data_IF_216526041767
#
_entry.id   IF_216526041767
#
_cell.length_a   1.000
_cell.length_b   1.000
_cell.length_c   1.000
_cell.angle_alpha   90.00
_cell.angle_beta   90.00
_cell.angle_gamma   90.00
#
_symmetry.space_group_name_H-M   'P 1'
#
loop_
_entity.id
_entity.type
_entity.pdbx_description
1 polymer ?
#
# COMPACT_ATOMS: atom_id res chain seq x y z
N UNK A 1 9.96 23.33 33.18
CA UNK A 1 8.90 23.05 32.62
C UNK A 1 9.00 22.82 31.13
N UNK A 2 8.51 21.23 30.90
CA UNK A 2 8.72 20.70 29.87
C UNK A 2 7.43 21.44 28.51
N UNK A 3 7.97 21.67 27.32
CA UNK A 3 7.38 22.39 26.45
C UNK A 3 5.82 21.67 25.92
N UNK A 4 4.80 22.15 25.66
CA UNK A 4 3.44 21.75 25.73
C UNK A 4 3.55 20.98 24.53
N UNK A 5 3.35 19.52 23.89
CA UNK A 5 3.37 19.02 23.11
C UNK A 5 3.21 19.17 21.71
N UNK A 6 1.59 20.35 21.80
CA UNK A 6 1.02 21.03 20.63
C UNK A 6 1.79 22.42 20.12
N UNK A 7 2.44 22.87 21.12
CA UNK A 7 3.24 23.70 20.78
C UNK A 7 4.57 23.40 20.48
N UNK A 8 5.84 21.97 20.23
CA UNK A 8 6.47 21.40 20.02
C UNK A 8 6.04 21.37 18.65
N UNK A 9 4.99 20.82 18.41
CA UNK A 9 4.44 20.37 16.63
C UNK A 9 4.35 21.25 15.90
N UNK A 10 3.65 22.62 16.78
CA UNK A 10 3.30 23.67 15.64
C UNK A 10 4.49 24.31 15.62
N UNK A 11 5.55 24.52 16.44
CA UNK A 11 6.82 25.44 16.39
C UNK A 11 7.72 24.27 14.66
N UNK A 12 7.52 23.21 14.75
CA UNK A 12 8.40 22.29 13.89
C UNK A 12 7.45 22.18 13.29
N UNK A 13 6.98 23.05 12.00
CA UNK A 13 5.93 22.92 11.12
C UNK A 13 5.62 24.18 10.90
N UNK A 14 5.34 24.30 9.18
CA UNK A 14 5.36 25.23 8.53
C UNK A 14 3.58 25.34 9.04
N UNK A 15 3.08 26.90 8.87
CA UNK A 15 1.26 26.68 8.63
C UNK A 15 1.26 27.34 7.36
N UNK A 16 0.75 26.61 6.49
CA UNK A 16 -0.51 26.60 5.56
C UNK A 16 -1.73 26.71 5.45
N UNK A 17 -2.06 27.56 5.11
CA UNK A 17 -3.66 27.89 5.61
C UNK A 17 -4.49 27.35 6.47
N UNK A 18 -4.54 26.27 6.56
CA UNK A 18 -5.12 26.08 8.46
C UNK A 18 -3.98 24.79 8.88
N UNK A 19 -3.57 24.14 7.66
CA UNK A 19 -2.83 23.16 7.88
C UNK A 19 -0.70 23.23 8.89
N UNK A 20 -1.04 22.57 9.63
CA UNK A 20 0.58 22.46 10.23
C UNK A 20 1.75 21.58 9.48
N UNK A 21 2.27 21.62 8.23
CA UNK A 21 3.32 20.84 7.34
C UNK A 21 4.56 20.75 8.15
N UNK A 22 4.33 19.11 8.63
CA UNK A 22 5.90 18.86 9.20
C UNK A 22 7.17 19.39 8.14
N UNK A 23 8.11 19.84 9.12
CA UNK A 23 9.19 20.32 8.83
C UNK A 23 10.32 19.17 9.13
N UNK A 24 10.05 17.93 10.18
CA UNK A 24 11.65 17.45 10.47
C UNK A 24 11.19 16.21 9.97
N UNK A 25 12.04 15.26 10.78
CA UNK A 25 12.25 13.62 10.00
C UNK A 25 11.04 12.95 9.47
N UNK A 26 11.02 12.88 8.36
CA UNK A 26 9.79 11.70 7.90
C UNK A 26 10.34 10.28 7.72
N UNK A 27 9.63 9.23 7.88
CA UNK A 27 9.88 8.11 8.22
C UNK A 27 9.80 7.59 6.17
N UNK A 28 10.15 6.17 6.06
CA UNK A 28 10.06 5.72 4.81
C UNK A 28 8.91 5.82 4.12
N UNK A 29 7.52 5.96 4.80
CA UNK A 29 6.22 5.52 4.25
C UNK A 29 5.80 7.25 3.84
N UNK A 30 6.63 8.28 4.31
CA UNK A 30 6.25 9.53 3.87
C UNK A 30 5.77 10.13 4.93
N UNK A 31 5.42 9.60 6.12
CA UNK A 31 5.14 10.22 7.30
C UNK A 31 5.95 11.27 8.42
N UNK A 32 5.74 12.03 9.01
CA UNK A 32 5.92 12.30 10.32
C UNK A 32 6.54 11.91 11.69
N UNK A 33 7.86 11.38 11.94
CA UNK A 33 8.51 10.83 12.78
C UNK A 33 9.20 11.95 13.70
N UNK A 34 8.93 11.22 15.38
CA UNK A 34 10.23 12.09 16.19
C UNK A 34 10.78 11.18 16.92
N UNK A 35 11.75 11.29 17.31
CA UNK A 35 12.08 10.09 18.39
C UNK A 35 11.31 10.10 19.51
N UNK A 36 11.53 8.48 20.06
CA UNK A 36 10.51 7.84 21.20
C UNK A 36 11.19 8.14 22.43
N UNK A 37 12.63 8.98 22.10
CA UNK A 37 13.11 10.08 24.00
C UNK A 37 12.44 10.80 24.23
N UNK A 38 11.24 11.19 23.70
CA UNK A 38 10.84 12.85 23.97
C UNK A 38 9.06 11.90 24.11
N UNK A 39 9.21 10.67 24.75
CA UNK A 39 7.85 9.92 25.59
C UNK A 39 6.81 9.99 24.67
N UNK A 40 6.97 9.95 22.95
CA UNK A 40 5.99 9.92 22.28
C UNK A 40 5.81 8.36 21.44
N UNK A 41 4.91 8.19 20.64
CA UNK A 41 4.97 6.74 20.11
C UNK A 41 5.86 6.75 18.92
N UNK A 42 6.68 7.99 18.84
CA UNK A 42 7.11 8.12 17.51
C UNK A 42 6.54 7.98 16.27
N UNK A 43 5.32 8.63 16.45
CA UNK A 43 4.36 8.76 15.02
C UNK A 43 4.12 10.58 15.36
N UNK A 44 4.13 11.22 15.16
CA UNK A 44 3.69 12.27 15.13
C UNK A 44 1.80 13.14 15.36
N UNK A 45 1.62 12.10 13.82
CA UNK A 45 0.23 12.27 13.60
C UNK A 45 -0.70 11.65 14.96
N UNK A 46 -0.25 10.99 15.58
CA UNK A 46 -0.65 9.96 16.83
C UNK A 46 -0.92 10.95 18.56
N UNK A 47 0.55 11.33 18.16
CA UNK A 47 0.64 12.61 19.42
C UNK A 47 -0.10 13.89 19.17
N UNK A 48 -0.31 14.12 17.76
CA UNK A 48 -1.56 15.55 17.33
C UNK A 48 -2.62 14.88 17.45
N UNK A 49 -2.87 13.49 17.48
CA UNK A 49 -4.82 13.35 17.32
C UNK A 49 -5.08 13.57 18.89
N UNK A 50 -4.07 12.60 20.07
CA UNK A 50 -4.33 12.53 21.01
C UNK A 50 -4.60 14.19 22.23
N UNK A 51 -3.81 15.21 21.32
CA UNK A 51 -3.75 16.31 21.58
C UNK A 51 -5.21 16.89 21.36
N UNK A 52 -5.96 16.42 20.04
CA UNK A 52 -7.03 16.70 19.59
C UNK A 52 -8.63 16.11 20.49
N UNK A 53 -8.23 15.42 21.45
CA UNK A 53 -8.80 14.58 22.34
C UNK A 53 -9.13 12.85 21.92
N UNK A 54 -8.31 12.70 21.07
CA UNK A 54 -8.71 11.38 20.22
C UNK A 54 -7.54 10.44 20.84
N UNK A 55 -8.07 9.22 21.28
CA UNK A 55 -7.27 8.06 22.17
C UNK A 55 -7.50 6.85 20.62
N UNK A 56 -6.15 6.91 20.12
CA UNK A 56 -6.17 6.06 18.53
C UNK A 56 -5.47 4.93 19.05
N UNK A 57 -6.26 3.56 19.22
CA UNK A 57 -6.42 1.96 20.06
C UNK A 57 -4.59 1.35 19.20
N UNK A 58 -4.33 0.68 19.73
CA UNK A 58 -2.92 -0.01 19.17
C UNK A 58 -3.01 -0.43 17.55
N UNK A 59 -2.39 0.13 16.76
CA UNK A 59 -1.80 -0.38 15.37
C UNK A 59 -2.78 0.73 14.56
N UNK A 60 -3.93 1.46 15.46
CA UNK A 60 -5.39 1.92 14.59
C UNK A 60 -4.77 3.38 13.61
N UNK A 61 -5.34 3.02 12.82
CA UNK A 61 -4.46 4.36 11.62
C UNK A 61 -4.88 5.75 12.29
N UNK A 62 -4.16 6.84 12.42
CA UNK A 62 -4.45 8.36 12.47
C UNK A 62 -4.30 9.12 10.58
N UNK A 63 -5.49 9.38 9.90
CA UNK A 63 -5.31 10.13 8.98
C UNK A 63 -5.72 11.54 8.83
N UNK A 64 -4.90 12.35 8.75
CA UNK A 64 -5.55 14.19 7.74
C UNK A 64 -7.19 13.77 7.24
N UNK A 65 -7.81 14.89 7.39
CA UNK A 65 -9.06 15.16 6.82
C UNK A 65 -8.49 16.10 5.35
N UNK A 66 -7.40 16.60 5.73
CA UNK A 66 -6.65 17.46 4.66
C UNK A 66 -6.15 16.70 3.51
N UNK A 67 -5.81 15.71 3.88
CA UNK A 67 -5.19 14.77 2.45
C UNK A 67 -3.33 14.71 2.17
N UNK A 68 -3.33 15.89 3.11
CA UNK A 68 -1.81 15.88 3.34
C UNK A 68 -1.24 14.81 4.19
N UNK A 69 -0.26 14.43 3.61
CA UNK A 69 0.73 13.11 4.44
C UNK A 69 1.44 14.06 5.47
N UNK A 70 2.22 15.11 5.42
CA UNK A 70 2.92 15.68 6.18
C UNK A 70 2.19 16.90 7.27
N UNK A 71 0.83 16.69 7.20
CA UNK A 71 0.17 17.34 8.01
C UNK A 71 0.19 17.06 9.45
N UNK A 72 0.22 17.76 10.58
CA UNK A 72 0.32 17.56 11.94
C UNK A 72 -0.81 18.22 12.79
N UNK A 73 -1.33 18.72 12.39
CA UNK A 73 -2.71 19.95 12.96
C UNK A 73 -3.48 19.15 13.49
N UNK A 74 -3.63 18.87 14.91
CA UNK A 74 -4.52 18.17 15.62
C UNK A 74 -5.96 18.37 15.23
N UNK A 75 -6.44 19.37 15.20
CA UNK A 75 -7.97 19.52 14.16
C UNK A 75 -8.48 19.02 12.83
N UNK A 76 -6.91 18.58 12.22
CA UNK A 76 -7.18 18.03 11.03
C UNK A 76 -7.21 16.30 11.20
N UNK A 77 -6.53 15.78 12.59
CA UNK A 77 -6.73 14.42 12.93
C UNK A 77 -8.07 13.51 12.97
N UNK A 78 -7.94 12.33 12.02
CA UNK A 78 -9.21 11.91 12.37
C UNK A 78 -8.94 10.29 12.88
N UNK A 79 -9.60 9.49 13.24
CA UNK A 79 -9.32 7.92 13.61
C UNK A 79 -9.88 7.38 12.34
N UNK A 80 -8.99 6.44 12.19
CA UNK A 80 -9.68 5.43 10.54
C UNK A 80 -9.30 4.13 11.27
N UNK A 81 -9.75 3.24 10.03
CA UNK A 81 -9.86 1.56 10.33
C UNK A 81 -8.73 1.03 9.21
N UNK A 82 -7.68 0.23 8.92
CA UNK A 82 -6.89 -0.59 8.35
C UNK A 82 -7.87 -0.52 6.86
N UNK A 83 -8.86 -0.96 7.17
CA UNK A 83 -9.68 -1.37 5.92
C UNK A 83 -10.19 -0.14 5.08
N UNK A 84 -10.65 1.06 5.61
CA UNK A 84 -10.31 2.52 4.86
C UNK A 84 -9.34 2.95 4.00
N UNK A 85 -8.61 2.93 5.05
CA UNK A 85 -7.06 3.12 4.77
C UNK A 85 -6.94 2.67 3.08
N UNK A 86 -6.74 1.19 3.86
CA UNK A 86 -6.52 0.07 2.40
C UNK A 86 -7.19 0.63 0.65
N UNK A 87 -9.21 0.64 1.41
CA UNK A 87 -9.85 1.22 0.30
C UNK A 87 -9.74 2.39 -0.28
N UNK A 88 -9.04 3.31 0.65
CA UNK A 88 -8.48 4.58 -0.06
C UNK A 88 -7.21 4.62 -0.69
N UNK A 89 -6.05 4.12 -0.51
CA UNK A 89 -5.13 3.40 -1.33
C UNK A 89 -5.25 2.87 -2.62
N UNK A 90 -6.32 1.72 -2.65
CA UNK A 90 -6.95 1.14 -3.77
C UNK A 90 -7.62 2.48 -5.19
N UNK A 91 -8.42 2.98 -4.41
CA UNK A 91 -8.69 4.06 -4.93
C UNK A 91 -8.12 4.98 -5.57
N UNK A 92 -6.97 5.45 -4.66
CA UNK A 92 -5.77 6.36 -5.32
C UNK A 92 -4.48 5.74 -6.32
N UNK A 93 -5.05 4.69 -6.69
CA UNK A 93 -4.53 3.54 -8.08
C UNK A 93 -3.55 3.02 -6.98
N UNK A 94 -3.00 3.75 -5.64
CA UNK A 94 -1.86 2.64 -5.21
C UNK A 94 -1.02 1.37 -5.66
N UNK A 95 -2.16 0.17 -6.13
CA UNK A 95 -1.88 -1.15 -6.00
C UNK A 95 -1.81 -1.40 -8.00
N UNK A 96 -2.19 -0.12 -8.53
CA UNK A 96 -2.08 -0.15 -10.04
C UNK A 96 -1.43 0.34 -10.80
N UNK A 97 0.07 0.38 -9.82
CA UNK A 97 1.23 0.71 -10.89
C UNK A 97 1.91 -0.40 -11.69
N UNK A 98 2.14 -0.01 -12.95
CA UNK A 98 2.43 -1.00 -13.63
C UNK A 98 4.24 -1.57 -12.66
N UNK A 99 4.43 -0.98 -12.20
CA UNK A 99 6.10 -1.90 -11.85
C UNK A 99 5.63 -2.87 -10.58
N UNK A 100 4.57 -2.78 -9.66
CA UNK A 100 4.12 -3.49 -9.14
C UNK A 100 3.78 -4.70 -9.52
N UNK A 101 2.45 -4.62 -10.30
CA UNK A 101 2.08 -5.35 -11.36
C UNK A 101 3.14 -6.49 -11.90
N UNK A 102 4.41 -5.70 -12.72
CA UNK A 102 5.38 -6.42 -13.51
C UNK A 102 5.93 -7.50 -12.29
N UNK A 103 6.23 -7.19 -11.46
CA UNK A 103 6.79 -7.76 -10.08
C UNK A 103 6.57 -8.99 -9.60
N UNK A 104 4.78 -8.80 -8.92
CA UNK A 104 4.01 -9.63 -8.61
C UNK A 104 4.16 -10.53 -10.26
N UNK A 105 3.83 -10.28 -10.48
CA UNK A 105 3.60 -11.17 -11.99
C UNK A 105 5.12 -12.35 -12.78
N UNK A 106 6.21 -11.69 -11.86
CA UNK A 106 7.59 -12.25 -12.44
C UNK A 106 7.52 -13.13 -11.12
N UNK A 107 7.09 -12.74 -9.88
CA UNK A 107 7.05 -13.34 -8.97
C UNK A 107 6.41 -14.70 -9.00
N UNK A 108 4.98 -14.73 -9.65
CA UNK A 108 3.83 -15.79 -9.65
C UNK A 108 4.32 -17.00 -10.51
N UNK A 109 5.09 -15.99 -11.75
CA UNK A 109 5.96 -17.03 -13.22
C UNK A 109 7.01 -17.77 -12.09
N UNK A 110 7.93 -17.05 -11.54
CA UNK A 110 8.91 -17.86 -11.23
C UNK A 110 8.67 -18.84 -10.18
N UNK A 111 7.28 -18.96 -9.48
CA UNK A 111 6.56 -20.40 -8.60
C UNK A 111 6.08 -20.91 -9.49
N UNK A 112 5.77 -21.09 -10.69
CA UNK A 112 4.87 -21.76 -11.77
C UNK A 112 5.55 -22.74 -11.95
N UNK A 113 4.42 -24.05 -12.23
CA UNK A 113 5.52 -25.26 -12.68
C UNK A 113 5.55 -25.26 -14.20
N UNK A 114 4.51 -23.72 -14.62
CA UNK A 114 4.68 -23.64 -16.05
C UNK A 114 5.38 -22.36 -16.57
N UNK A 115 6.23 -23.21 -17.87
CA UNK A 115 7.12 -21.38 -18.40
C UNK A 115 5.93 -20.55 -19.01
N UNK A 116 7.07 -19.65 -19.72
CA UNK A 116 6.40 -18.94 -20.95
C UNK A 116 6.48 -19.31 -22.46
N UNK A 117 7.15 -20.67 -22.58
CA UNK A 117 7.23 -21.64 -23.91
C UNK A 117 6.22 -22.98 -23.70
N UNK A 118 5.68 -23.12 -22.47
CA UNK A 118 4.24 -23.89 -22.55
C UNK A 118 3.75 -23.48 -22.65
N UNK A 119 3.14 -22.18 -22.27
CA UNK A 119 1.92 -20.88 -22.27
C UNK A 119 1.83 -21.03 -23.71
N UNK A 120 2.59 -20.34 -24.36
CA UNK A 120 2.48 -20.88 -26.11
C UNK A 120 2.10 -21.80 -26.40
N UNK A 121 2.88 -23.31 -26.04
CA UNK A 121 2.91 -24.55 -26.66
C UNK A 121 1.30 -24.96 -26.41
N UNK A 122 0.93 -24.48 -25.60
CA UNK A 122 -0.79 -24.80 -25.08
C UNK A 122 -1.59 -24.21 -25.96
N UNK A 123 -1.05 -22.72 -26.45
CA UNK A 123 -2.09 -21.70 -27.12
C UNK A 123 -2.29 -22.12 -28.27
N UNK A 124 -1.29 -22.87 -28.89
CA UNK A 124 -1.03 -23.33 -30.60
C UNK A 124 -0.91 -24.78 -30.38
N UNK A 125 -1.53 -25.59 -29.50
CA UNK A 125 -1.87 -27.12 -29.20
C UNK A 125 -3.45 -27.49 -29.55
N UNK A 126 -3.68 -28.21 -30.64
CA UNK A 126 -5.08 -28.38 -30.62
C UNK A 126 -5.23 -29.76 -29.87
N UNK A 127 -4.32 -30.68 -29.45
CA UNK A 127 -4.65 -31.28 -27.79
C UNK A 127 -5.93 -30.74 -27.18
N UNK A 128 -6.69 -32.06 -26.59
CA UNK A 128 -7.61 -31.69 -25.62
C UNK A 128 -6.94 -31.66 -24.49
N UNK A 129 -8.02 -30.36 -23.89
CA UNK A 129 -7.91 -29.52 -22.60
C UNK A 129 -7.42 -30.68 -21.46
N UNK A 130 -7.87 -31.99 -21.45
CA UNK A 130 -7.54 -32.71 -20.38
C UNK A 130 -6.34 -33.45 -20.64
N UNK A 131 -5.67 -34.02 -21.80
CA UNK A 131 -4.44 -34.20 -21.92
C UNK A 131 -3.38 -33.33 -22.17
N UNK A 132 -3.64 -31.99 -22.15
CA UNK A 132 -2.48 -31.09 -21.85
C UNK A 132 -2.55 -30.56 -20.57
N UNK A 133 -3.68 -30.39 -19.56
CA UNK A 133 -3.60 -30.92 -18.31
C UNK A 133 -2.51 -32.09 -17.26
N UNK A 134 -2.97 -33.04 -17.69
CA UNK A 134 -1.97 -34.29 -17.37
C UNK A 134 -0.69 -34.11 -18.02
N UNK A 135 -0.52 -33.36 -19.16
CA UNK A 135 1.00 -33.30 -19.59
C UNK A 135 2.06 -32.67 -18.81
N UNK A 136 0.85 -31.38 -18.76
CA UNK A 136 1.80 -29.84 -17.66
C UNK A 136 1.84 -30.45 -16.26
N UNK A 137 0.74 -31.16 -15.41
CA UNK A 137 0.73 -31.65 -13.97
C UNK A 137 -0.01 -30.18 -13.26
N UNK A 138 -0.92 -29.71 -14.12
CA UNK A 138 -1.80 -28.73 -13.47
C UNK A 138 -3.48 -29.14 -13.94
N UNK A 139 -4.34 -27.94 -13.23
CA UNK A 139 -5.39 -28.20 -13.54
C UNK A 139 -6.17 -28.10 -15.18
N UNK A 140 -7.32 -28.72 -15.52
CA UNK A 140 -7.91 -28.06 -16.57
C UNK A 140 -8.33 -26.75 -16.52
N UNK A 141 -8.96 -26.15 -15.69
CA UNK A 141 -8.81 -24.88 -15.37
C UNK A 141 -7.74 -23.87 -15.82
N UNK A 142 -7.00 -24.23 -15.25
CA UNK A 142 -5.45 -23.69 -15.81
C UNK A 142 -4.90 -23.86 -17.36
N UNK A 143 -5.44 -24.58 -17.35
CA UNK A 143 -4.70 -25.20 -19.39
C UNK A 143 -5.69 -24.02 -20.16
N UNK A 144 -7.24 -24.08 -19.56
CA UNK A 144 -8.07 -23.38 -20.00
C UNK A 144 -8.21 -21.32 -20.52
N UNK A 145 -7.84 -21.22 -19.19
CA UNK A 145 -7.16 -20.09 -18.96
C UNK A 145 -5.98 -19.61 -20.02
N UNK A 146 -5.21 -20.40 -20.15
CA UNK A 146 -4.18 -19.92 -21.03
C UNK A 146 -4.77 -20.06 -22.49
N UNK A 147 -5.47 -21.05 -22.66
CA UNK A 147 -5.79 -21.13 -24.06
C UNK A 147 -6.81 -19.93 -24.27
N UNK A 148 -7.68 -19.22 -23.89
CA UNK A 148 -8.36 -17.90 -24.04
C UNK A 148 -7.73 -16.80 -23.43
N UNK A 149 -6.30 -17.01 -23.96
CA UNK A 149 -5.58 -15.72 -22.80
C UNK A 149 -5.97 -15.21 -21.71
N UNK A 150 -6.48 -15.39 -21.06
CA UNK A 150 -6.78 -14.67 -19.89
C UNK A 150 -5.48 -14.85 -18.84
N UNK A 151 -4.31 -15.76 -18.69
CA UNK A 151 -4.08 -15.83 -18.13
C UNK A 151 -2.33 -15.92 -18.88
N UNK A 152 -1.21 -15.42 -18.06
CA UNK A 152 0.17 -15.68 -19.12
C UNK A 152 0.04 -14.68 -20.49
N UNK A 153 -0.54 -13.56 -20.34
CA UNK A 153 -0.55 -12.36 -21.69
C UNK A 153 1.11 -12.21 -21.61
N UNK A 154 1.39 -12.03 -23.21
CA UNK A 154 2.42 -11.31 -23.02
C UNK A 154 1.91 -10.25 -23.16
N UNK A 155 3.20 -9.48 -22.35
CA UNK A 155 3.50 -7.99 -21.79
C UNK A 155 4.18 -7.78 -23.70
N UNK A 156 3.38 -6.77 -23.96
CA UNK A 156 4.63 -6.15 -25.10
C UNK A 156 5.55 -5.20 -24.32
N UNK A 157 6.83 -5.52 -25.05
CA UNK A 157 7.74 -4.95 -24.26
C UNK A 157 7.55 -3.36 -24.94
#
# INVERSE_FOLDING_TARGET
MKPNPVEQARERSDEVGDGWIWKRAVGKAGYPIMSRRSGGDGLVRRAAARLAGLEPAPRQPVVSCCGDKLCVNPAHMRLSTPKLVAKKAAKDGAYSRLPRRVKIAATKRAASKLTIEDARAIRASTMRLADLAKKHDVSLGTIKRIRIGRTWKAHAS
#
